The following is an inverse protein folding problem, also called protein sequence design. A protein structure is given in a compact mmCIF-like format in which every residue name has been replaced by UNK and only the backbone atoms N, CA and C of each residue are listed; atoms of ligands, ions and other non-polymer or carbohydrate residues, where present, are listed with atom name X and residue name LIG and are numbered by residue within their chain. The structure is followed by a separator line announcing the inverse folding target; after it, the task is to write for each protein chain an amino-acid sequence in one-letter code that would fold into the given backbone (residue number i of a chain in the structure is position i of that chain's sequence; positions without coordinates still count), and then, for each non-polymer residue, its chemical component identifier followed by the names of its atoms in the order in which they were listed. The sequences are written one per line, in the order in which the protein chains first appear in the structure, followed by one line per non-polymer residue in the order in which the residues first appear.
data_IF_664349653465
#
_entry.id   IF_664349653465
#
_cell.length_a   1.000
_cell.length_b   1.000
_cell.length_c   1.000
_cell.angle_alpha   90.00
_cell.angle_beta   90.00
_cell.angle_gamma   90.00
#
_symmetry.space_group_name_H-M   'P 1'
#
loop_
_entity.id
_entity.type
_entity.pdbx_description
1 polymer ?
#
# COMPACT_ATOMS: atom_id res chain seq x y z
N UNK A 1 6.80 -10.36 0.61
CA UNK A 1 7.76 -10.47 -0.23
C UNK A 1 7.28 -11.13 -2.12
N UNK A 2 6.87 -10.24 -2.69
CA UNK A 2 6.35 -10.97 -3.29
C UNK A 2 6.80 -10.61 -5.02
N UNK A 3 7.28 -10.41 -5.53
CA UNK A 3 7.64 -10.24 -6.91
C UNK A 3 9.09 -11.23 -7.56
N UNK A 4 8.34 -12.28 -7.80
CA UNK A 4 9.92 -13.14 -8.86
C UNK A 4 9.67 -12.77 -10.16
N UNK A 5 10.51 -12.15 -11.16
CA UNK A 5 10.96 -12.18 -12.13
C UNK A 5 11.25 -12.58 -13.06
N UNK A 6 11.61 -14.31 -13.25
CA UNK A 6 12.21 -15.15 -13.67
C UNK A 6 13.33 -15.16 -13.86
N UNK A 7 14.31 -14.36 -12.63
CA UNK A 7 16.16 -13.69 -12.23
C UNK A 7 16.08 -14.86 -11.04
N UNK A 8 14.95 -14.64 -10.27
CA UNK A 8 14.93 -14.85 -8.61
C UNK A 8 13.88 -14.02 -8.01
N UNK A 9 14.04 -13.75 -6.79
CA UNK A 9 13.36 -12.82 -5.49
C UNK A 9 13.59 -11.85 -5.95
N UNK A 10 12.86 -11.10 -6.30
CA UNK A 10 13.02 -9.03 -6.19
C UNK A 10 13.54 -8.78 -5.27
N UNK A 11 14.42 -8.31 -4.99
CA UNK A 11 15.87 -7.65 -3.99
C UNK A 11 15.53 -6.11 -4.02
N UNK A 12 15.90 -5.61 -2.69
CA UNK A 12 15.74 -4.12 -3.13
C UNK A 12 16.93 -3.30 -4.10
N UNK A 13 17.78 -4.00 -4.30
CA UNK A 13 18.57 -3.47 -5.46
C UNK A 13 17.85 -3.55 -6.62
N UNK A 14 16.73 -3.92 -7.15
CA UNK A 14 15.59 -4.09 -8.42
C UNK A 14 14.92 -3.19 -8.23
N UNK A 15 14.59 -2.19 -6.87
CA UNK A 15 13.60 -0.92 -6.93
C UNK A 15 14.83 0.47 -7.47
N UNK A 16 13.74 0.68 -8.66
CA UNK A 16 13.64 1.97 -9.03
C UNK A 16 13.39 3.41 -7.59
N UNK A 17 12.57 3.06 -6.95
CA UNK A 17 11.69 3.83 -5.45
C UNK A 17 13.20 4.24 -4.71
N UNK A 18 13.21 5.29 -4.40
CA UNK A 18 14.72 6.06 -3.39
C UNK A 18 16.16 5.22 -4.12
N UNK A 19 16.13 4.94 -5.32
CA UNK A 19 17.62 4.97 -6.01
C UNK A 19 17.44 5.50 -7.35
N UNK A 20 16.96 6.51 -7.88
CA UNK A 20 16.64 6.66 -9.11
C UNK A 20 17.63 7.11 -9.59
N UNK A 21 18.31 6.80 -10.83
CA UNK A 21 19.25 7.70 -11.33
C UNK A 21 19.33 8.72 -12.45
N UNK A 22 19.65 9.24 -12.68
CA UNK A 22 20.10 10.19 -14.16
C UNK A 22 19.53 9.19 -15.35
N UNK A 23 19.85 8.51 -15.47
CA UNK A 23 19.22 7.94 -16.82
C UNK A 23 17.81 7.55 -16.48
N UNK A 24 17.59 6.80 -15.56
CA UNK A 24 16.18 6.81 -15.41
C UNK A 24 15.06 8.09 -15.21
N UNK A 25 15.87 8.83 -14.45
CA UNK A 25 15.05 10.32 -14.76
C UNK A 25 14.80 10.64 -16.01
N UNK A 26 15.79 10.80 -16.90
CA UNK A 26 15.93 11.54 -18.67
C UNK A 26 14.93 10.39 -19.54
N UNK A 27 14.68 9.02 -19.00
CA UNK A 27 13.72 8.16 -19.72
C UNK A 27 12.22 8.76 -19.56
N UNK A 28 11.72 8.69 -18.07
CA UNK A 28 10.92 8.91 -17.49
C UNK A 28 9.99 10.48 -18.21
N UNK A 29 11.40 11.20 -18.01
CA UNK A 29 10.70 12.84 -18.57
C UNK A 29 9.96 12.91 -20.27
N UNK A 30 11.12 11.72 -20.73
CA UNK A 30 10.64 11.39 -22.38
C UNK A 30 9.90 10.77 -22.39
N UNK A 31 9.34 10.00 -22.25
CA UNK A 31 7.83 9.08 -21.92
C UNK A 31 6.79 10.33 -21.54
N UNK A 32 7.19 11.21 -20.31
CA UNK A 32 5.68 12.07 -20.09
C UNK A 32 5.76 13.11 -21.17
N UNK A 33 6.93 13.76 -21.87
CA UNK A 33 6.37 14.43 -22.91
C UNK A 33 5.89 13.91 -24.33
N UNK A 34 6.55 12.76 -24.46
CA UNK A 34 5.68 12.07 -25.58
C UNK A 34 4.19 11.77 -25.56
N UNK A 35 3.35 11.12 -24.56
CA UNK A 35 2.18 10.97 -23.47
C UNK A 35 1.80 12.00 -23.54
N UNK A 36 2.04 12.80 -23.20
CA UNK A 36 1.36 14.36 -22.99
C UNK A 36 0.75 15.32 -25.00
N UNK A 37 2.20 14.86 -25.66
CA UNK A 37 2.18 15.21 -27.28
C UNK A 37 0.95 14.30 -27.73
N UNK A 38 0.57 13.34 -27.28
CA UNK A 38 -0.32 12.43 -27.61
C UNK A 38 -1.78 12.29 -27.15
N UNK A 39 -1.71 13.01 -26.12
CA UNK A 39 -3.16 13.10 -25.16
C UNK A 39 -3.27 12.14 -24.23
N UNK A 40 -2.45 11.24 -23.77
CA UNK A 40 -2.44 10.71 -23.00
C UNK A 40 -1.81 10.46 -21.84
N UNK A 41 -2.84 10.57 -20.74
CA UNK A 41 -2.44 10.45 -19.45
C UNK A 41 -1.48 9.53 -19.10
N UNK A 42 0.11 9.88 -18.47
CA UNK A 42 1.05 8.78 -17.77
C UNK A 42 0.53 9.47 -16.32
N UNK A 43 0.14 7.90 -15.45
CA UNK A 43 -0.13 7.74 -14.48
C UNK A 43 0.47 6.53 -13.36
N UNK A 44 1.47 6.47 -12.70
CA UNK A 44 1.68 5.46 -11.68
C UNK A 44 0.58 4.97 -10.43
N UNK A 45 1.03 4.19 -10.02
CA UNK A 45 -0.22 3.57 -8.73
C UNK A 45 -0.23 5.14 -7.96
N UNK A 46 -1.19 4.57 -7.47
CA UNK A 46 -1.67 5.96 -6.13
C UNK A 46 -2.07 7.22 -7.04
N UNK A 47 -2.36 7.28 -8.35
CA UNK A 47 -2.68 8.65 -9.24
C UNK A 47 -2.17 9.61 -8.94
N UNK A 48 -0.74 9.32 -9.33
CA UNK A 48 0.16 10.18 -9.06
C UNK A 48 0.76 10.25 -10.78
N UNK A 49 2.12 11.32 -10.38
CA UNK A 49 2.82 11.30 -11.64
C UNK A 49 3.87 9.99 -11.33
N UNK A 50 4.61 9.17 -12.55
CA UNK A 50 5.50 8.32 -12.45
C UNK A 50 7.04 8.78 -11.16
N UNK A 51 7.51 9.55 -11.38
CA UNK A 51 8.23 10.55 -11.09
C UNK A 51 8.07 10.71 -9.61
N UNK A 52 7.12 11.21 -9.13
CA UNK A 52 6.55 11.21 -8.04
C UNK A 52 6.32 10.28 -7.29
N UNK A 53 6.06 8.72 -7.91
CA UNK A 53 5.72 7.28 -7.53
C UNK A 53 7.03 7.29 -6.89
N UNK A 54 8.22 7.22 -7.62
CA UNK A 54 9.49 6.72 -7.36
C UNK A 54 10.54 7.64 -6.42
N UNK A 55 10.08 9.26 -6.55
CA UNK A 55 10.57 9.47 -5.35
C UNK A 55 10.33 9.58 -4.18
N UNK A 56 10.62 8.94 -3.00
CA UNK A 56 10.26 8.22 -1.50
C UNK A 56 10.00 10.00 -1.38
N UNK A 57 9.16 9.75 -0.56
CA UNK A 57 8.70 11.20 0.45
C UNK A 57 9.91 11.15 1.34
N UNK A 58 10.78 12.16 1.30
CA UNK A 58 11.71 11.50 2.28
C UNK A 58 12.02 11.18 3.41
N UNK A 59 12.76 10.80 4.11
CA UNK A 59 13.33 10.13 5.81
C UNK A 59 12.05 10.35 6.35
N UNK A 60 11.01 9.21 6.12
CA UNK A 60 10.23 9.34 7.43
C UNK A 60 9.88 7.66 8.21
N UNK A 61 10.56 7.42 9.60
CA UNK A 61 10.48 6.85 10.33
C UNK A 61 8.77 5.54 9.92
N UNK A 62 7.91 6.58 9.27
CA UNK A 62 6.55 5.99 9.16
C UNK A 62 5.91 6.15 8.20
N UNK A 63 6.67 5.24 7.24
CA UNK A 63 6.12 5.17 5.59
C UNK A 63 5.24 4.81 5.12
N UNK A 64 4.18 3.99 6.28
CA UNK A 64 2.78 4.03 6.05
C UNK A 64 1.87 4.98 6.80
N UNK A 65 2.26 6.22 7.15
CA UNK A 65 1.59 6.78 7.58
C UNK A 65 0.08 7.81 6.33
N UNK A 66 0.82 8.10 5.28
CA UNK A 66 -0.13 8.23 4.14
C UNK A 66 -1.22 7.29 3.59
N UNK A 67 -1.41 6.19 4.10
CA UNK A 67 -2.62 5.35 3.81
C UNK A 67 -3.65 5.88 4.66
N UNK A 68 -4.89 5.92 3.25
CA UNK A 68 -6.11 6.22 3.86
C UNK A 68 -7.02 4.84 4.16
N UNK A 69 -6.62 3.88 3.56
CA UNK A 69 -7.24 3.04 3.80
C UNK A 69 -7.95 2.06 5.52
N UNK A 70 -7.10 2.24 6.11
CA UNK A 70 -7.82 2.26 7.40
C UNK A 70 -9.15 2.80 8.01
N UNK A 71 -9.13 3.83 7.28
CA UNK A 71 -10.42 4.87 7.28
C UNK A 71 -11.50 4.86 6.02
N UNK A 72 -11.06 4.82 5.03
CA UNK A 72 -11.90 4.79 3.55
C UNK A 72 -12.56 3.27 3.20
N UNK A 73 -11.44 2.38 3.41
CA UNK A 73 -11.98 0.96 3.37
C UNK A 73 -12.15 0.12 3.90
N UNK A 74 -13.07 -1.04 4.13
CA UNK A 74 -12.88 -2.60 4.77
C UNK A 74 -12.91 -3.88 3.66
N UNK A 75 -12.32 -4.65 3.63
CA UNK A 75 -12.66 -5.44 2.97
C UNK A 75 -12.65 -7.04 3.77
N UNK A 76 -14.02 -7.37 2.72
CA UNK A 76 -14.28 -8.61 3.22
C UNK A 76 -14.15 -9.96 2.42
N UNK A 77 -13.93 -10.98 2.88
CA UNK A 77 -13.41 -11.98 2.75
C UNK A 77 -14.46 -12.81 2.30
N UNK A 78 -14.74 -13.77 1.70
CA UNK A 78 -15.57 -14.82 1.24
C UNK A 78 -16.26 -16.14 2.32
N UNK A 79 -15.33 -15.75 3.16
CA UNK A 79 -15.99 -16.32 4.57
C UNK A 79 -16.43 -15.57 5.59
N UNK A 80 -16.91 -14.04 5.40
CA UNK A 80 -17.25 -13.66 5.91
C UNK A 80 -16.32 -12.45 6.77
N UNK A 81 -15.18 -12.92 6.97
CA UNK A 81 -13.66 -11.91 7.73
C UNK A 81 -13.53 -10.59 7.40
N UNK A 82 -13.93 -9.80 7.67
CA UNK A 82 -13.46 -7.88 8.19
C UNK A 82 -12.01 -7.78 7.97
N UNK A 83 -11.60 -7.67 7.00
CA UNK A 83 -9.90 -6.99 7.36
C UNK A 83 -9.76 -5.50 6.90
N UNK A 84 -8.36 -5.16 7.36
CA UNK A 84 -8.47 -3.34 7.41
C UNK A 84 -8.04 -3.22 5.96
N UNK A 85 -7.34 -4.05 5.39
CA UNK A 85 -7.09 -3.65 3.59
C UNK A 85 -7.36 -4.75 3.22
N UNK A 86 -7.29 -4.69 1.95
CA UNK A 86 -7.09 -6.22 0.23
C UNK A 86 -6.02 -6.62 0.26
N UNK A 87 -4.84 -5.37 0.88
CA UNK A 87 -3.44 -6.11 0.53
C UNK A 87 -3.13 -6.87 2.02
N UNK A 88 -3.62 -6.66 3.35
CA UNK A 88 -3.22 -7.00 4.07
C UNK A 88 -3.24 -8.69 4.63
N UNK A 89 -3.95 -9.32 3.81
CA UNK A 89 -4.00 -10.94 4.15
C UNK A 89 -2.91 -11.30 3.35
N UNK A 90 -1.84 -10.84 2.51
CA UNK A 90 -1.00 -11.30 1.51
C UNK A 90 0.17 -11.03 2.21
N UNK A 91 0.65 -9.54 3.19
CA UNK A 91 1.84 -9.21 3.51
C UNK A 91 1.35 -9.37 4.93
N UNK A 92 0.67 -9.53 5.97
CA UNK A 92 0.54 -10.08 7.33
C UNK A 92 1.14 -11.62 7.52
N UNK A 93 2.19 -11.70 8.51
CA UNK A 93 2.78 -12.88 8.75
C UNK A 93 1.40 -13.71 9.89
N UNK A 94 0.79 -13.24 10.83
CA UNK A 94 -0.47 -12.74 11.65
C UNK A 94 -1.85 -13.08 10.79
N UNK A 95 -2.72 -13.69 10.33
CA UNK A 95 -3.64 -13.30 9.50
C UNK A 95 -4.74 -13.65 10.50
N UNK A 96 -4.85 -13.71 11.52
CA UNK A 96 -6.05 -13.97 12.97
C UNK A 96 -5.80 -12.62 12.94
N UNK A 97 -4.94 -12.12 13.41
CA UNK A 97 -4.59 -10.56 14.21
C UNK A 97 -5.44 -9.43 13.41
N UNK A 98 -5.51 -10.03 12.12
CA UNK A 98 -5.90 -9.09 11.19
C UNK A 98 -7.45 -9.17 11.23
N UNK A 99 -8.15 -10.08 11.72
CA UNK A 99 -9.78 -10.31 11.38
C UNK A 99 -10.19 -9.36 12.95
N UNK A 100 -11.15 -8.00 11.88
CA UNK A 100 -11.63 -6.98 13.14
C UNK A 100 -13.38 -7.57 12.40
N UNK A 101 -13.66 -8.66 12.35
CA UNK A 101 -15.01 -8.97 12.74
C UNK A 101 -15.33 -10.36 11.54
N UNK A 102 -16.92 -10.57 11.73
CA UNK A 102 -17.17 -11.34 10.55
C UNK A 102 -18.39 -10.96 10.29
N UNK A 103 -18.57 -10.47 8.85
CA UNK A 103 -20.11 -9.57 8.08
C UNK A 103 -21.04 -10.64 8.34
N UNK A 104 -20.98 -12.15 8.40
CA UNK A 104 -22.07 -12.59 8.70
C UNK A 104 -22.49 -13.03 10.08
N UNK A 105 -21.93 -12.47 10.92
CA UNK A 105 -22.15 -12.83 12.26
C UNK A 105 -22.31 -11.82 13.25
N UNK A 106 -21.91 -10.50 12.73
CA UNK A 106 -22.15 -9.27 13.21
C UNK A 106 -22.49 -8.21 12.06
N UNK A 107 -23.25 -7.37 12.65
CA UNK A 107 -23.44 -5.97 11.77
C UNK A 107 -22.22 -4.77 11.28
N UNK A 108 -22.33 -4.89 10.29
CA UNK A 108 -20.68 -4.07 9.81
C UNK A 108 -20.42 -2.74 10.51
N UNK A 109 -21.62 -2.11 10.48
CA UNK A 109 -21.66 -1.28 11.25
C UNK A 109 -20.84 -1.35 12.78
N UNK A 110 -21.41 -2.14 13.36
CA UNK A 110 -20.35 -2.65 14.68
C UNK A 110 -19.09 -3.04 14.69
N UNK A 111 -19.13 -3.77 12.85
CA UNK A 111 -17.47 -3.77 13.29
C UNK A 111 -16.53 -2.47 12.54
N UNK A 112 -17.23 -1.85 12.02
CA UNK A 112 -16.29 -0.70 11.75
C UNK A 112 -15.86 0.28 12.36
N UNK A 113 -17.23 0.53 13.31
CA UNK A 113 -16.78 1.56 14.66
C UNK A 113 -16.46 0.40 16.03
N UNK A 114 -16.70 -0.80 15.93
CA UNK A 114 -16.06 -1.37 17.03
C UNK A 114 -14.67 -1.43 17.54
N UNK A 115 -14.20 -1.53 19.11
CA UNK A 115 -13.12 -1.58 19.32
C UNK A 115 -11.71 -1.85 18.67
N UNK A 116 -12.30 -3.26 17.81
CA UNK A 116 -11.21 -4.07 16.67
C UNK A 116 -10.51 -3.06 16.07
N UNK A 117 -11.45 -2.20 15.38
CA UNK A 117 -11.19 -1.06 13.99
C UNK A 117 -10.33 0.27 14.75
N UNK A 118 -11.38 0.55 16.02
CA UNK A 118 -10.68 1.46 16.63
C UNK A 118 -8.37 1.61 17.02
N UNK A 119 -8.89 0.24 18.10
CA UNK A 119 -7.73 -0.21 18.37
C UNK A 119 -6.43 -0.34 16.86
N UNK A 120 -6.91 -0.68 16.01
CA UNK A 120 -5.70 -1.00 14.36
C UNK A 120 -5.58 0.22 14.32
N UNK A 121 -6.61 1.36 14.23
CA UNK A 121 -6.36 2.81 13.62
C UNK A 121 -5.75 3.45 14.42
N UNK A 122 -5.17 3.15 15.64
CA UNK A 122 -4.57 3.76 16.58
C UNK A 122 -3.00 3.21 16.06
N UNK A 123 -3.04 2.09 16.35
CA UNK A 123 -2.02 1.30 16.73
C UNK A 123 -1.27 1.65 14.66
N UNK A 124 -1.94 1.52 13.80
CA UNK A 124 -1.30 2.27 12.37
C UNK A 124 -0.95 3.77 12.83
N UNK A 125 -1.52 4.68 13.61
CA UNK A 125 -0.77 5.67 13.58
C UNK A 125 0.14 5.82 15.08
N UNK A 126 0.67 5.05 15.11
CA UNK A 126 2.10 4.86 16.26
C UNK A 126 2.76 4.26 15.32
N UNK A 127 4.49 4.75 15.89
CA UNK A 127 5.88 4.25 15.22
C UNK A 127 5.80 2.90 15.49
N UNK A 128 4.79 2.04 16.20
CA UNK A 128 4.93 0.62 15.84
C UNK A 128 3.37 0.34 15.36
N UNK A 129 3.16 0.19 14.13
CA UNK A 129 2.30 -0.06 13.43
C UNK A 129 1.62 -1.43 13.48
N UNK A 130 0.66 -2.42 12.50
CA UNK A 130 0.14 -3.28 12.93
C UNK A 130 1.21 -4.26 11.68
N UNK A 131 1.30 -5.99 11.69
CA UNK A 131 2.15 -6.18 10.67
C UNK A 131 2.12 -5.71 9.57
N UNK A 132 0.93 -5.79 9.21
CA UNK A 132 1.02 -5.82 7.98
C UNK A 132 1.04 -3.92 6.81
N UNK A 133 1.00 -3.21 7.80
CA UNK A 133 1.72 -1.78 7.50
C UNK A 133 3.19 -1.95 7.60
N UNK A 134 3.77 -2.76 8.22
CA UNK A 134 5.31 -2.38 8.52
C UNK A 134 6.20 -2.19 7.18
N UNK A 135 5.04 -3.46 6.28
CA UNK A 135 6.10 -3.92 4.66
C UNK A 135 4.98 -3.07 3.66
N UNK A 136 3.81 -2.80 4.04
CA UNK A 136 2.79 -1.78 3.15
C UNK A 136 2.94 -0.29 3.17
N UNK A 137 4.47 -0.09 2.65
CA UNK A 137 4.77 1.18 2.72
C UNK A 137 3.88 1.62 0.94
N UNK A 138 3.17 2.98 0.61
CA UNK A 138 2.80 3.54 -0.66
C UNK A 138 3.59 2.75 -1.62
N UNK A 139 4.60 2.34 -1.50
CA UNK A 139 5.40 1.77 -2.65
C UNK A 139 4.60 0.86 -3.41
N UNK A 140 3.63 0.29 -3.44
CA UNK A 140 3.23 -0.96 -3.97
C UNK A 140 1.57 -0.89 -4.31
N UNK A 141 0.56 0.03 -3.93
CA UNK A 141 -0.39 0.41 -4.36
C UNK A 141 -1.32 1.71 -4.13
N UNK A 142 -0.72 2.71 -3.79
CA UNK A 142 -0.86 3.98 -3.72
C UNK A 142 0.18 5.04 -4.47
#
# INVERSE_FOLDING_TARGET
RLVFNGLGLATDANALHGRLREREQTLLAEADALATRQGIAMRASGLTTPLASLHGNGDGARHWAGCQRPWTLAYVTANGNVLPCCISPWVAKDYRGLILGNAFTERFETIWDGDRYQRFRTDFESDTPPDPCRGCGRLWSI
#
